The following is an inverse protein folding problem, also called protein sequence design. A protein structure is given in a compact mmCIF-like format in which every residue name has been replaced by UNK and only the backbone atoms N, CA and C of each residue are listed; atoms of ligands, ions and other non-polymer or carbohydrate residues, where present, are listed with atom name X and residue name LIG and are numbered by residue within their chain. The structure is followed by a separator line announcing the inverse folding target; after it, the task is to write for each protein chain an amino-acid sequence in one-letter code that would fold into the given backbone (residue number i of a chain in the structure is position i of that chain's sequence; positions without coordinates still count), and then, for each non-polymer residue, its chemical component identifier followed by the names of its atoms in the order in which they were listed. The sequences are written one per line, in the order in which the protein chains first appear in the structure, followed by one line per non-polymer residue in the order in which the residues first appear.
data_IF_062448286991
#
_entry.id   IF_062448286991
#
_cell.length_a   1.000
_cell.length_b   1.000
_cell.length_c   1.000
_cell.angle_alpha   90.00
_cell.angle_beta   90.00
_cell.angle_gamma   90.00
#
_symmetry.space_group_name_H-M   'P 1'
#
loop_
_entity.id
_entity.type
_entity.pdbx_description
1 polymer ?
#
# COMPACT_ATOMS: atom_id res chain seq x y z
N UNK A 1 -21.69 19.62 3.04
CA UNK A 1 -20.17 18.65 3.60
C UNK A 1 -20.76 17.20 4.40
N UNK A 2 -20.73 17.52 5.54
CA UNK A 2 -21.13 16.08 6.53
C UNK A 2 -22.07 15.00 5.89
N UNK A 3 -23.03 15.32 5.16
CA UNK A 3 -24.11 14.32 4.41
C UNK A 3 -23.69 13.95 2.90
N UNK A 4 -22.77 14.76 2.73
CA UNK A 4 -21.70 14.37 1.38
C UNK A 4 -20.42 13.14 1.79
N UNK A 5 -19.84 13.53 3.17
CA UNK A 5 -18.72 12.26 3.81
C UNK A 5 -19.37 11.47 4.49
N UNK A 6 -20.49 11.01 5.08
CA UNK A 6 -21.68 10.47 5.35
C UNK A 6 -21.92 9.28 4.53
N UNK A 7 -22.64 10.02 3.59
CA UNK A 7 -23.25 9.13 2.44
C UNK A 7 -22.00 8.36 1.48
N UNK A 8 -21.06 9.33 1.07
CA UNK A 8 -20.40 8.87 -0.39
C UNK A 8 -19.05 8.24 0.21
N UNK A 9 -18.88 8.38 1.66
CA UNK A 9 -17.56 8.06 1.94
C UNK A 9 -18.05 7.26 2.94
N UNK A 10 -18.52 7.41 4.34
CA UNK A 10 -18.32 6.82 5.28
C UNK A 10 -19.82 5.13 5.08
N UNK A 11 -20.52 5.18 3.84
CA UNK A 11 -21.22 4.17 3.82
C UNK A 11 -20.90 3.50 2.69
N UNK A 12 -19.91 3.82 2.01
CA UNK A 12 -19.32 3.15 0.76
C UNK A 12 -17.95 2.51 0.83
N UNK A 13 -18.38 0.72 1.08
CA UNK A 13 -17.18 -0.45 1.11
C UNK A 13 -16.13 0.04 0.83
N UNK A 14 -16.50 0.31 -0.45
CA UNK A 14 -15.12 0.53 -1.81
C UNK A 14 -13.70 1.75 -0.64
N UNK A 15 -14.63 2.50 -0.45
CA UNK A 15 -13.50 3.50 0.15
C UNK A 15 -13.08 2.97 1.48
N UNK A 16 -13.39 2.13 2.09
CA UNK A 16 -13.02 1.72 3.09
C UNK A 16 -11.72 0.53 2.64
N UNK A 17 -12.23 -0.74 2.00
CA UNK A 17 -11.60 -1.54 1.13
C UNK A 17 -10.02 -0.58 0.98
N UNK A 18 -9.92 0.52 -0.05
CA UNK A 18 -8.75 1.37 -0.14
C UNK A 18 -7.99 1.86 0.91
N UNK A 19 -8.35 2.39 1.66
CA UNK A 19 -8.17 2.85 3.02
C UNK A 19 -7.79 1.91 3.88
N UNK A 20 -7.95 0.48 3.49
CA UNK A 20 -7.40 -0.15 4.37
C UNK A 20 -6.19 -0.68 3.70
N UNK A 21 -6.24 -0.52 2.44
CA UNK A 21 -5.05 -1.26 1.81
C UNK A 21 -4.12 0.13 1.98
N UNK A 22 -4.28 0.97 2.23
CA UNK A 22 -3.18 2.43 1.73
C UNK A 22 -2.89 2.28 3.57
N UNK A 23 -3.49 1.91 4.15
CA UNK A 23 -3.32 1.61 5.95
C UNK A 23 -2.17 0.58 6.18
N UNK A 24 -2.44 -0.76 5.61
CA UNK A 24 -1.31 -1.59 5.38
C UNK A 24 0.18 -1.24 5.00
N UNK A 25 -0.06 -0.76 3.54
CA UNK A 25 1.12 -0.37 3.01
C UNK A 25 1.46 0.49 3.81
N UNK A 26 1.20 2.04 4.33
CA UNK A 26 1.68 2.82 5.45
C UNK A 26 2.70 2.14 6.57
N UNK A 27 1.91 1.05 7.26
CA UNK A 27 2.18 -0.21 8.23
C UNK A 27 3.42 -0.80 7.79
N UNK A 28 3.75 -1.13 6.38
CA UNK A 28 4.96 -1.66 6.07
C UNK A 28 5.96 -0.60 6.08
N UNK A 29 5.55 0.61 5.23
CA UNK A 29 6.84 1.22 4.66
C UNK A 29 7.49 1.97 5.94
N UNK A 30 6.42 2.66 7.27
CA UNK A 30 6.79 3.25 8.08
C UNK A 30 7.84 2.01 8.91
N UNK A 31 6.97 1.07 9.29
CA UNK A 31 7.93 -0.14 9.85
C UNK A 31 9.36 -0.17 9.40
N UNK A 32 9.33 -0.10 8.07
CA UNK A 32 10.86 -0.90 7.46
C UNK A 32 11.35 0.56 7.33
N UNK A 33 10.94 2.25 7.16
CA UNK A 33 11.69 3.09 7.41
C UNK A 33 12.04 3.48 8.99
N UNK A 34 11.60 3.33 9.56
CA UNK A 34 11.84 3.60 11.34
C UNK A 34 13.05 2.74 11.88
N UNK A 35 12.89 1.03 11.54
CA UNK A 35 13.20 -0.15 12.24
C UNK A 35 14.46 -1.29 11.16
N UNK A 36 14.14 -0.10 10.32
CA UNK A 36 15.58 -0.84 8.98
C UNK A 36 17.16 -0.33 9.41
N UNK A 37 17.29 0.77 10.12
CA UNK A 37 18.48 1.32 10.50
C UNK A 37 19.00 0.20 11.54
N UNK A 38 17.86 0.27 12.63
CA UNK A 38 18.22 -0.14 13.87
C UNK A 38 18.24 -1.84 14.15
N UNK A 39 18.02 -2.46 12.89
CA UNK A 39 17.74 -3.75 13.24
C UNK A 39 19.15 -4.17 12.06
N UNK A 40 19.61 -3.24 11.53
CA UNK A 40 20.85 -3.43 10.57
C UNK A 40 22.00 -3.53 11.49
N UNK A 41 22.06 -2.39 12.29
CA UNK A 41 23.01 -2.11 13.20
C UNK A 41 23.19 -2.79 14.31
N UNK A 42 21.90 -3.35 15.24
CA UNK A 42 21.62 -3.93 16.44
C UNK A 42 21.98 -5.65 16.16
N UNK A 43 21.47 -6.02 15.40
CA UNK A 43 20.93 -7.23 14.94
C UNK A 43 22.05 -7.73 14.19
N UNK A 44 22.20 -7.15 12.88
CA UNK A 44 23.06 -7.51 11.49
C UNK A 44 24.43 -6.96 11.77
N UNK A 45 24.81 -6.18 12.73
CA UNK A 45 26.01 -5.61 13.24
C UNK A 45 26.69 -5.01 12.29
N UNK A 46 26.09 -4.51 10.92
CA UNK A 46 26.73 -3.51 10.43
C UNK A 46 27.07 -2.11 10.68
N UNK A 47 28.09 -1.64 9.78
CA UNK A 47 28.48 -0.14 10.32
C UNK A 47 27.19 0.31 9.49
N UNK A 48 27.83 1.97 10.92
CA UNK A 48 26.92 3.10 10.37
C UNK A 48 26.93 3.39 8.84
N UNK A 49 28.02 2.99 8.11
CA UNK A 49 28.14 3.60 6.63
C UNK A 49 27.66 2.43 5.72
N UNK A 50 27.31 1.10 6.24
CA UNK A 50 26.58 -0.06 5.54
C UNK A 50 25.50 0.25 5.30
N UNK A 51 24.99 0.39 7.01
CA UNK A 51 23.18 0.76 7.39
C UNK A 51 22.94 1.37 6.31
N UNK A 52 23.55 2.91 6.44
CA UNK A 52 23.56 4.48 5.23
C UNK A 52 23.01 4.10 4.28
N UNK A 53 24.15 3.05 3.21
CA UNK A 53 23.83 2.63 1.87
C UNK A 53 22.67 1.93 1.66
N UNK A 54 22.42 0.95 2.54
CA UNK A 54 20.99 0.35 2.58
C UNK A 54 20.15 0.73 2.40
N UNK A 55 19.69 1.96 3.32
CA UNK A 55 18.83 2.77 3.77
C UNK A 55 18.50 4.01 2.33
N UNK A 56 19.71 4.39 2.12
CA UNK A 56 20.10 5.14 0.69
C UNK A 56 19.35 4.60 -0.66
N UNK A 57 19.92 3.17 -1.00
CA UNK A 57 19.02 2.63 -1.97
C UNK A 57 17.53 2.30 -1.42
N UNK A 58 17.24 2.15 -0.98
CA UNK A 58 15.68 2.05 -0.11
C UNK A 58 14.89 3.29 -0.63
N UNK A 59 15.36 4.38 -0.11
CA UNK A 59 14.66 6.08 -0.76
C UNK A 59 14.56 6.11 -2.03
N UNK A 60 15.88 6.15 -2.75
CA UNK A 60 16.23 5.84 -3.95
C UNK A 60 15.69 5.20 -5.17
N UNK A 61 15.26 4.03 -4.89
CA UNK A 61 14.41 3.18 -5.79
C UNK A 61 13.32 3.31 -5.91
N UNK A 62 12.65 4.29 -4.64
CA UNK A 62 11.80 4.97 -5.10
C UNK A 62 10.86 5.58 -6.00
N UNK A 63 12.11 6.49 -6.36
CA UNK A 63 11.59 7.93 -7.29
C UNK A 63 11.53 7.25 -8.85
N UNK A 64 11.76 6.07 -9.36
CA UNK A 64 11.24 5.84 -10.78
C UNK A 64 9.69 5.07 -10.58
N UNK A 65 9.74 4.62 -9.51
CA UNK A 65 8.45 3.45 -9.28
C UNK A 65 7.26 4.00 -9.59
N UNK A 66 6.78 5.31 -9.10
CA UNK A 66 5.47 6.14 -9.40
C UNK A 66 5.63 6.46 -10.36
N UNK A 67 6.29 7.05 -11.05
CA UNK A 67 6.54 7.34 -12.33
C UNK A 67 5.71 6.26 -13.45
N UNK A 68 6.30 4.83 -12.92
CA UNK A 68 6.04 3.94 -14.02
C UNK A 68 4.57 3.42 -13.73
N UNK A 69 4.23 3.41 -11.95
CA UNK A 69 2.93 2.87 -11.24
C UNK A 69 1.40 2.90 -12.65
N UNK A 70 1.48 4.24 -13.16
CA UNK A 70 0.55 4.66 -13.44
C UNK A 70 0.24 4.10 -15.08
N UNK A 71 1.57 4.07 -15.83
CA UNK A 71 1.81 3.55 -16.71
C UNK A 71 1.16 2.20 -17.20
N UNK A 72 1.85 1.27 -16.14
CA UNK A 72 1.90 0.06 -15.96
C UNK A 72 0.20 -0.49 -15.85
N UNK A 73 -0.14 0.41 -14.63
CA UNK A 73 -1.69 -0.12 -14.61
C UNK A 73 -2.81 0.30 -15.93
N UNK A 74 -2.26 1.10 -16.54
CA UNK A 74 -2.99 1.64 -17.63
C UNK A 74 -3.04 0.83 -18.75
N UNK A 75 -2.09 0.40 -18.94
CA UNK A 75 -1.63 -0.26 -19.91
C UNK A 75 -1.55 -2.02 -20.20
N UNK A 76 -1.49 -2.32 -19.03
CA UNK A 76 -0.98 -3.83 -18.92
C UNK A 76 -2.61 -4.36 -18.02
N UNK A 77 -3.13 -3.55 -17.14
CA UNK A 77 -4.60 -3.67 -16.19
C UNK A 77 -5.75 -3.19 -16.92
N UNK A 78 -5.59 -2.70 -17.99
CA UNK A 78 -6.81 -1.73 -19.08
C UNK A 78 -7.10 -0.54 -17.75
N UNK A 79 -6.16 -0.24 -16.77
CA UNK A 79 -6.65 0.53 -15.79
C UNK A 79 -7.27 0.50 -14.15
N UNK A 80 -7.33 -0.87 -14.31
CA UNK A 80 -8.05 -1.68 -13.32
C UNK A 80 -6.37 -1.03 -12.29
N UNK A 81 -6.84 -0.61 -11.09
CA UNK A 81 -5.10 -0.24 -9.91
C UNK A 81 -5.13 -1.29 -9.02
N UNK A 82 -5.68 -2.28 -8.58
CA UNK A 82 -5.59 -3.20 -7.62
C UNK A 82 -4.55 -4.45 -7.93
N UNK A 83 -4.47 -5.15 -9.31
CA UNK A 83 -4.21 -5.82 -9.81
C UNK A 83 -2.45 -5.52 -9.61
N UNK A 84 -1.99 -4.73 -10.17
CA UNK A 84 -0.61 -4.11 -10.41
C UNK A 84 0.04 -4.04 -8.79
N UNK A 85 -1.01 -3.34 -7.51
CA UNK A 85 -0.51 -3.53 -6.73
C UNK A 85 -0.44 -4.98 -5.64
N UNK A 86 -1.43 -5.71 -5.82
CA UNK A 86 -1.25 -6.85 -5.73
C UNK A 86 0.04 -7.67 -5.95
N UNK A 87 0.98 -7.66 -7.27
CA UNK A 87 1.73 -8.27 -7.46
C UNK A 87 2.48 -7.56 -6.93
N UNK A 88 2.86 -6.20 -6.61
CA UNK A 88 4.21 -5.39 -5.90
C UNK A 88 4.11 -6.20 -4.54
N UNK A 89 3.10 -5.68 -3.75
CA UNK A 89 2.96 -6.36 -2.36
C UNK A 89 3.39 -7.50 -2.39
N UNK A 90 2.82 -8.77 -2.78
CA UNK A 90 3.43 -10.23 -3.23
C UNK A 90 4.78 -10.66 -3.28
N UNK A 91 5.35 -9.22 -4.05
CA UNK A 91 7.24 -9.39 -4.07
C UNK A 91 7.45 -8.70 -3.20
N UNK A 92 7.36 -8.22 -2.12
CA UNK A 92 7.51 -7.20 -1.33
C UNK A 92 7.04 -8.00 0.00
N UNK A 93 6.44 -8.93 0.05
CA UNK A 93 6.21 -10.17 1.02
C UNK A 93 7.45 -11.11 1.03
N UNK A 94 7.96 -11.51 0.09
CA UNK A 94 9.06 -12.57 -0.18
C UNK A 94 10.12 -11.72 0.18
N UNK A 95 9.92 -10.28 -0.49
CA UNK A 95 11.45 -9.20 -0.41
C UNK A 95 11.75 -9.50 1.09
N UNK A 96 10.98 -8.45 2.01
CA UNK A 96 10.81 -8.70 3.16
C UNK A 96 11.56 -9.75 4.34
N UNK A 97 11.01 -11.31 3.74
CA UNK A 97 11.53 -12.38 3.88
C UNK A 97 13.01 -12.59 3.93
N UNK A 98 13.36 -11.98 2.58
CA UNK A 98 14.93 -12.31 1.85
C UNK A 98 15.79 -11.73 2.87
N UNK A 99 15.12 -10.33 3.32
CA UNK A 99 15.68 -9.14 3.83
C UNK A 99 16.09 -9.84 5.32
N UNK A 100 15.33 -10.26 5.67
CA UNK A 100 14.93 -10.90 7.39
C UNK A 100 16.39 -12.18 7.45
N UNK A 101 16.24 -12.93 6.62
CA UNK A 101 16.83 -13.92 6.21
C UNK A 101 18.45 -14.01 5.64
N UNK A 102 18.80 -12.75 5.12
CA UNK A 102 20.20 -12.42 4.41
C UNK A 102 21.22 -11.57 5.64
N UNK A 103 22.41 -12.06 5.84
CA UNK A 103 23.64 -11.54 6.38
C UNK A 103 24.60 -10.62 5.74
N UNK A 104 24.72 -10.83 4.40
CA UNK A 104 25.67 -10.64 3.47
C UNK A 104 24.73 -8.77 2.97
N UNK A 105 25.87 -7.73 3.04
CA UNK A 105 25.21 -6.53 3.01
C UNK A 105 24.84 -5.90 1.35
N UNK A 106 25.43 -6.98 0.44
CA UNK A 106 24.91 -7.00 -0.89
C UNK A 106 23.22 -7.11 -0.91
N UNK A 107 22.60 -8.66 -0.43
CA UNK A 107 21.54 -9.00 -0.28
C UNK A 107 20.55 -8.36 0.09
N UNK A 108 20.78 -7.60 1.39
CA UNK A 108 20.26 -7.24 2.49
C UNK A 108 20.01 -5.52 2.05
N UNK A 109 21.13 -4.96 1.12
CA UNK A 109 20.68 -4.00 0.29
C UNK A 109 19.89 -3.91 -0.79
N UNK A 110 20.14 -4.68 -1.80
CA UNK A 110 19.20 -5.31 -2.89
C UNK A 110 17.32 -5.44 -2.17
N UNK A 111 17.66 -6.54 -1.55
CA UNK A 111 16.13 -6.64 -0.93
C UNK A 111 15.11 -5.25 -0.18
N UNK A 112 16.14 -4.32 0.63
CA UNK A 112 15.60 -3.33 0.67
C UNK A 112 15.74 -2.12 -0.63
N UNK A 113 16.07 -2.35 -1.59
CA UNK A 113 15.67 -1.43 -2.86
C UNK A 113 14.77 -2.06 -3.30
N UNK A 114 14.38 -3.00 -3.57
CA UNK A 114 13.31 -3.84 -4.07
C UNK A 114 11.94 -3.29 -3.71
N UNK A 115 12.10 -3.48 -1.86
CA UNK A 115 10.64 -3.16 -1.02
C UNK A 115 10.61 -1.69 -1.16
N UNK A 116 11.87 -0.89 -1.13
CA UNK A 116 11.44 0.50 -1.46
C UNK A 116 11.05 0.82 -3.16
N UNK A 117 11.63 0.47 -3.51
CA UNK A 117 10.98 0.81 -4.82
C UNK A 117 9.49 0.46 -5.34
N UNK A 118 9.07 -1.18 -4.80
CA UNK A 118 7.66 -1.32 -4.71
C UNK A 118 6.75 -0.88 -3.88
N UNK A 119 7.40 -0.35 -2.87
CA UNK A 119 6.04 -0.02 -1.63
C UNK A 119 5.63 1.54 -2.14
N UNK A 120 6.25 2.17 -2.80
CA UNK A 120 5.62 3.10 -3.42
C UNK A 120 3.92 2.97 -5.01
N UNK A 121 4.35 1.81 -5.40
CA UNK A 121 3.57 1.42 -6.08
C UNK A 121 1.82 1.27 -5.92
N UNK A 122 1.91 0.20 -4.78
CA UNK A 122 0.41 -0.05 -4.14
C UNK A 122 -0.45 1.65 -3.47
N UNK A 123 0.76 2.40 -2.74
CA UNK A 123 0.35 3.38 -2.01
C UNK A 123 -0.24 4.64 -3.59
N UNK A 124 0.58 4.31 -4.90
CA UNK A 124 0.07 5.72 -5.44
C UNK A 124 -1.28 5.27 -5.85
N UNK A 125 -1.42 3.36 -6.46
CA UNK A 125 -2.71 3.24 -7.08
C UNK A 125 -3.85 3.10 -6.32
N UNK A 126 -3.62 3.05 -4.56
CA UNK A 126 -4.47 3.02 -3.87
C UNK A 126 -5.47 4.97 -3.98
N UNK A 127 -4.08 5.59 -3.98
CA UNK A 127 -4.18 7.56 -4.36
C UNK A 127 -5.44 7.35 -5.20
N UNK A 128 -5.05 6.83 -6.77
CA UNK A 128 -5.79 6.95 -7.88
C UNK A 128 -7.17 6.16 -7.79
N UNK A 129 -6.83 5.10 -7.21
CA UNK A 129 -8.25 3.94 -6.96
C UNK A 129 -9.49 5.01 -6.16
N UNK A 130 -8.71 5.84 -4.62
CA UNK A 130 -9.73 6.60 -4.06
C UNK A 130 -10.17 7.41 -4.93
N UNK A 131 -9.88 8.15 -5.81
CA UNK A 131 -10.76 8.53 -6.75
C UNK A 131 -11.74 8.58 -7.95
N UNK A 132 -10.92 7.69 -8.14
CA UNK A 132 -11.68 6.38 -9.08
C UNK A 132 -13.43 6.19 -8.97
N UNK A 133 -13.57 5.69 -7.23
CA UNK A 133 -15.04 4.91 -6.84
C UNK A 133 -15.41 6.41 -5.79
N UNK A 134 -15.30 7.38 -6.14
CA UNK A 134 -16.38 8.42 -5.72
C UNK A 134 -16.71 9.65 -6.68
N UNK A 135 -17.43 10.26 -6.43
CA UNK A 135 -17.71 11.56 -7.50
C UNK A 135 -16.79 12.60 -7.39
N UNK A 136 -16.35 12.94 -8.04
CA UNK A 136 -15.50 14.18 -7.81
C UNK A 136 -15.82 15.22 -6.90
N UNK A 137 -16.95 15.38 -6.61
CA UNK A 137 -17.64 16.50 -5.13
C UNK A 137 -17.01 16.17 -3.82
N UNK A 138 -16.47 14.79 -3.60
CA UNK A 138 -16.85 13.91 -2.54
C UNK A 138 -15.09 13.38 -2.68
N UNK A 139 -14.18 13.52 -3.80
CA UNK A 139 -12.70 13.45 -3.55
C UNK A 139 -12.27 13.58 -2.25
N UNK A 140 -12.22 15.08 -2.36
CA UNK A 140 -11.48 15.85 -0.76
C UNK A 140 -11.99 14.97 0.29
N UNK A 141 -13.06 14.37 0.46
CA UNK A 141 -13.35 13.75 1.41
C UNK A 141 -12.91 12.39 1.64
N UNK A 142 -12.80 11.55 0.47
CA UNK A 142 -12.34 10.19 0.66
C UNK A 142 -10.56 10.25 0.60
N UNK A 143 -9.99 10.96 0.53
CA UNK A 143 -8.94 11.12 0.30
C UNK A 143 -8.55 11.67 1.58
N UNK A 144 -8.76 12.20 2.39
CA UNK A 144 -9.08 12.70 4.01
C UNK A 144 -9.40 11.62 4.60
N UNK A 145 -10.61 10.74 4.44
CA UNK A 145 -10.55 9.24 5.23
C UNK A 145 -9.37 8.55 5.18
N UNK A 146 -8.84 8.36 3.92
CA UNK A 146 -7.98 7.55 3.54
C UNK A 146 -6.89 7.99 4.40
N UNK A 147 -6.36 8.85 3.97
CA UNK A 147 -5.01 9.70 4.72
C UNK A 147 -4.79 9.63 6.09
N UNK A 148 -6.47 10.01 6.85
CA UNK A 148 -6.58 10.03 8.46
C UNK A 148 -6.24 8.47 8.75
N UNK A 149 -6.78 7.50 8.14
CA UNK A 149 -6.33 5.60 8.04
C UNK A 149 -5.00 5.20 7.94
N UNK A 150 -4.11 5.91 6.93
CA UNK A 150 -3.00 5.59 6.57
C UNK A 150 -1.87 6.69 7.41
N UNK A 151 -2.08 7.97 8.31
CA UNK A 151 -1.19 8.13 9.11
C UNK A 151 -1.48 7.65 10.17
N UNK A 152 -2.37 8.14 10.80
CA UNK A 152 -3.42 8.13 12.15
C UNK A 152 -3.03 6.32 12.30
N UNK A 153 -3.95 5.37 11.64
CA UNK A 153 -3.75 4.07 12.08
C UNK A 153 -2.18 3.54 11.47
N UNK A 154 -2.15 3.25 9.80
CA UNK A 154 -1.09 2.95 9.67
C UNK A 154 0.30 2.83 10.28
N UNK A 155 0.62 3.95 9.99
CA UNK A 155 2.38 4.71 10.35
C UNK A 155 2.48 4.27 12.07
N UNK A 156 1.47 4.57 12.76
CA UNK A 156 1.31 4.26 13.82
C UNK A 156 1.60 2.87 14.60
N UNK A 157 1.00 2.06 13.80
CA UNK A 157 0.82 0.42 14.07
C UNK A 157 2.09 0.17 13.16
N UNK A 158 3.20 0.60 12.45
CA UNK A 158 3.85 -0.02 12.12
C UNK A 158 5.64 0.36 12.95
N UNK A 159 5.36 1.66 13.41
CA UNK A 159 6.49 2.33 13.96
C UNK A 159 6.14 1.68 15.46
N UNK A 160 5.00 2.03 16.05
CA UNK A 160 4.90 1.59 17.85
C UNK A 160 5.15 0.40 17.95
N UNK A 161 3.52 -0.60 17.18
CA UNK A 161 3.45 -1.88 17.37
C UNK A 161 4.53 -2.92 17.15
N UNK A 162 5.41 -2.64 15.70
CA UNK A 162 6.62 -2.76 15.74
C UNK A 162 7.13 -2.90 16.82
N UNK A 163 7.60 -1.89 17.61
CA UNK A 163 8.34 -1.79 18.05
C UNK A 163 7.96 -2.02 19.78
N UNK A 164 6.89 -2.19 19.68
CA UNK A 164 6.23 -2.95 21.22
C UNK A 164 6.34 -5.25 21.10
N UNK A 165 6.23 -5.13 19.80
CA UNK A 165 6.74 -6.51 19.28
C UNK A 165 8.11 -6.59 19.67
N UNK A 166 8.74 -6.07 18.70
CA UNK A 166 10.46 -6.74 19.19
C UNK A 166 11.08 -6.34 20.32
N UNK A 167 10.51 -5.76 21.10
CA UNK A 167 10.81 -5.61 23.02
C UNK A 167 10.42 -6.32 23.32
N UNK A 168 9.26 -7.05 23.31
CA UNK A 168 8.52 -7.71 24.49
C UNK A 168 8.98 -9.63 23.65
N UNK A 169 9.26 -9.17 22.62
CA UNK A 169 8.62 -10.97 21.53
C UNK A 169 10.12 -11.03 20.77
N UNK A 170 10.97 -10.11 20.61
CA UNK A 170 11.79 -9.83 20.15
C UNK A 170 12.15 -9.60 18.27
N UNK A 171 12.56 -9.49 17.71
CA UNK A 171 12.92 -8.82 16.39
C UNK A 171 11.96 -9.84 15.05
N UNK A 172 12.06 -11.15 15.35
CA UNK A 172 11.16 -12.10 14.59
C UNK A 172 9.38 -11.27 14.53
N UNK A 173 9.14 -11.16 15.72
CA UNK A 173 7.72 -10.81 16.05
C UNK A 173 7.69 -9.34 15.26
N UNK A 174 8.58 -8.55 14.64
CA UNK A 174 8.13 -7.19 14.14
C UNK A 174 8.01 -7.73 12.98
N UNK A 175 8.54 -8.51 11.97
CA UNK A 175 8.93 -9.32 10.89
C UNK A 175 7.90 -9.77 10.95
N UNK A 176 7.20 -10.53 11.34
CA UNK A 176 5.80 -11.27 11.17
C UNK A 176 4.85 -10.67 11.25
N UNK A 177 4.84 -9.32 11.97
CA UNK A 177 3.73 -8.32 11.37
C UNK A 177 3.84 -7.39 10.62
N UNK A 178 4.90 -7.28 9.89
CA UNK A 178 5.36 -6.81 8.72
C UNK A 178 4.60 -7.56 7.53
N UNK A 179 4.92 -8.97 7.46
CA UNK A 179 4.54 -10.20 6.28
C UNK A 179 2.90 -10.15 6.93
N UNK A 180 2.27 -10.26 8.29
CA UNK A 180 1.05 -10.39 8.11
C UNK A 180 0.39 -9.08 7.77
N UNK A 181 0.62 -7.85 7.46
CA UNK A 181 0.52 -6.41 7.13
C UNK A 181 0.12 -6.87 5.52
N UNK A 182 1.25 -7.51 4.65
CA UNK A 182 1.65 -8.02 3.41
C UNK A 182 0.22 -8.50 2.76
N UNK A 183 0.15 -9.72 3.84
CA UNK A 183 -1.24 -10.48 3.67
C UNK A 183 -2.73 -9.84 3.86
N UNK A 184 -2.86 -9.37 4.68
CA UNK A 184 -4.17 -8.20 4.76
C UNK A 184 -4.01 -7.15 3.61
N UNK A 185 -3.14 -6.79 3.29
CA UNK A 185 -2.84 -5.77 2.02
C UNK A 185 -3.89 -6.35 1.09
N UNK A 186 -3.13 -7.41 0.72
CA UNK A 186 -3.50 -8.51 -0.40
C UNK A 186 -4.97 -8.67 -0.50
N UNK A 187 -5.11 -9.46 0.93
CA UNK A 187 -6.90 -8.95 0.81
C UNK A 187 -7.91 -7.89 0.39
N UNK A 188 -7.34 -6.97 1.07
CA UNK A 188 -7.80 -5.52 0.88
C UNK A 188 -7.86 -5.22 -0.62
N UNK A 189 -6.82 -5.37 -1.15
CA UNK A 189 -6.26 -5.40 -2.13
C UNK A 189 -6.91 -6.04 -3.40
N UNK A 190 -7.72 -7.60 -3.04
CA UNK A 190 -8.62 -8.34 -4.07
C UNK A 190 -10.04 -7.74 -3.86
N UNK A 191 -10.41 -7.39 -2.47
CA UNK A 191 -11.92 -6.78 -2.08
C UNK A 191 -12.07 -5.56 -2.63
N UNK A 192 -11.27 -4.65 -2.64
CA UNK A 192 -10.97 -3.36 -3.66
C UNK A 192 -11.46 -3.67 -5.15
N UNK A 193 -10.25 -4.56 -5.97
CA UNK A 193 -10.52 -4.64 -7.09
C UNK A 193 -11.94 -5.28 -7.44
N UNK A 194 -12.29 -6.36 -6.71
CA UNK A 194 -13.90 -7.05 -6.93
C UNK A 194 -14.51 -5.87 -6.56
N UNK A 195 -15.05 -4.54 -5.71
CA UNK A 195 -15.49 -3.57 -5.40
C UNK A 195 -15.69 -2.61 -6.65
N UNK A 196 -14.45 -2.59 -7.25
CA UNK A 196 -14.01 -1.70 -8.30
C UNK A 196 -15.29 -2.16 -9.52
N UNK A 197 -14.88 -3.98 -9.95
CA UNK A 197 -15.35 -3.92 -10.98
C UNK A 197 -17.68 -4.66 -10.90
N UNK A 198 -17.34 -4.11 -9.65
CA UNK A 198 -19.10 -4.31 -9.04
C UNK A 198 -19.51 -2.82 -9.66
N UNK A 199 -19.05 -1.84 -9.31
CA UNK A 199 -19.43 -0.58 -9.70
C UNK A 199 -19.31 -0.14 -11.30
N UNK A 200 -18.34 -0.96 -11.75
CA UNK A 200 -18.16 -0.31 -13.50
C UNK A 200 -19.52 -1.18 -14.20
N UNK A 201 -19.44 -2.64 -13.88
CA UNK A 201 -20.95 -3.25 -14.36
C UNK A 201 -22.30 -2.43 -14.18
N UNK A 202 -22.37 -1.90 -12.64
CA UNK A 202 -23.10 -1.35 -12.81
C UNK A 202 -23.62 0.20 -13.47
N UNK A 203 -22.41 1.02 -13.57
CA UNK A 203 -22.49 2.04 -14.45
C UNK A 203 -22.83 1.59 -16.05
N UNK A 204 -22.39 0.41 -16.80
CA UNK A 204 -22.68 0.22 -17.92
C UNK A 204 -24.35 -0.14 -18.15
N UNK A 205 -24.77 -1.12 -17.29
CA UNK A 205 -25.91 -1.51 -16.76
C UNK A 205 -26.92 -0.11 -17.09
N UNK A 206 -26.46 1.03 -16.47
CA UNK A 206 -27.40 2.02 -16.21
C UNK A 206 -27.18 3.14 -17.71
N UNK A 207 -26.32 2.77 -18.10
CA UNK A 207 -25.90 3.71 -19.91
C UNK A 207 -27.03 3.05 -20.63
N UNK A 208 -26.99 1.72 -20.25
CA UNK A 208 -27.37 0.82 -21.47
C UNK A 208 -29.32 0.99 -21.21
N UNK A 209 -29.99 1.25 -20.28
CA UNK A 209 -31.15 1.63 -19.77
C UNK A 209 -31.28 2.82 -20.49
N UNK A 210 -30.52 3.90 -19.90
CA UNK A 210 -30.90 5.39 -20.35
C UNK A 210 -30.91 5.35 -21.78
N UNK A 211 -29.70 4.37 -22.68
CA UNK A 211 -29.66 4.50 -24.16
C UNK A 211 -31.27 3.31 -24.59
N UNK A 212 -31.76 2.76 -23.94
CA UNK A 212 -32.65 2.40 -24.32
C UNK A 212 -34.26 3.40 -24.40
N UNK A 213 -34.41 3.69 -23.02
CA UNK A 213 -35.59 4.52 -23.27
C UNK A 213 -35.19 5.85 -24.08
N UNK A 214 -34.12 6.61 -24.20
CA UNK A 214 -33.61 7.35 -25.00
C UNK A 214 -34.40 7.15 -26.84
N UNK A 215 -34.36 5.54 -26.96
CA UNK A 215 -35.04 5.03 -28.24
C UNK A 215 -36.04 4.80 -28.52
N UNK A 216 -36.69 4.67 -27.23
CA UNK A 216 -38.07 4.55 -27.35
C UNK A 216 -39.12 5.41 -27.08
#
# INVERSE_FOLDING_TARGET
TRQIFVQYVLKNKNAWYVSLVDTFVYMIRFGMLTWLPIYLLQVKGFSKAEMSIAFLFFEWAAIPSTIFAGYISDKFFKGYRMPPAIIAVSIIFFCIFGYWQSESLLWVTFFAAVVGCLIYIPQFLASVQTMDIVPPFAVGSAVGLRGFMSYIVGANLGTTLFGVLADKFGWNAGFYLLMAACILCVTFCVLAHFGAKELDAKEAELEQLQTAEANS
#
